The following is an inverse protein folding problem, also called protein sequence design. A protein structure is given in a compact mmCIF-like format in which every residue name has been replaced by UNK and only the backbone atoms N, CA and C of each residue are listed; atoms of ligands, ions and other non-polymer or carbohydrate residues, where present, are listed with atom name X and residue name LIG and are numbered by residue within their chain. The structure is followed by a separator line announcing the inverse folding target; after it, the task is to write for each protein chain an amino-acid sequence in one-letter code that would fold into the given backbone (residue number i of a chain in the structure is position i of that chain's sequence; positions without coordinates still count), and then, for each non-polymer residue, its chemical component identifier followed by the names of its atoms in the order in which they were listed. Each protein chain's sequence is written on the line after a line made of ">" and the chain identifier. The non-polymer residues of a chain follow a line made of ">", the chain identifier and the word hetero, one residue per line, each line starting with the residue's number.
data_IF_198390400400
#
_entry.id   IF_198390400400
#
_cell.length_a   1.000
_cell.length_b   1.000
_cell.length_c   1.000
_cell.angle_alpha   90.00
_cell.angle_beta   90.00
_cell.angle_gamma   90.00
#
_symmetry.space_group_name_H-M   'P 1'
#
loop_
_entity.id
_entity.type
_entity.pdbx_description
1 polymer ?
#
# COMPACT_ATOMS: atom_id res chain seq x y z
N UNK A 1 21.90 -5.21 -43.40
CA UNK A 1 22.19 -4.10 -42.62
C UNK A 1 20.60 -5.03 -41.51
N UNK A 2 21.47 -5.96 -40.63
CA UNK A 2 20.48 -6.16 -39.52
C UNK A 2 20.66 -5.19 -38.21
N UNK A 3 19.37 -4.70 -38.36
CA UNK A 3 18.76 -3.98 -37.11
C UNK A 3 18.75 -4.66 -36.24
N UNK A 4 20.04 -4.84 -35.24
CA UNK A 4 20.33 -5.09 -33.63
C UNK A 4 18.62 -4.80 -33.03
N UNK A 5 17.91 -5.07 -32.93
CA UNK A 5 16.78 -5.09 -31.89
C UNK A 5 17.65 -4.84 -30.54
N UNK A 6 17.75 -3.77 -30.00
CA UNK A 6 18.53 -3.52 -28.67
C UNK A 6 16.99 -3.57 -27.79
N UNK A 7 16.68 -4.86 -27.41
CA UNK A 7 15.56 -4.70 -26.28
C UNK A 7 16.04 -3.71 -24.92
N UNK A 8 15.65 -2.40 -25.03
CA UNK A 8 15.07 -1.52 -24.03
C UNK A 8 15.53 -2.46 -22.87
N UNK A 9 16.32 -2.50 -21.98
CA UNK A 9 15.81 -2.90 -20.57
C UNK A 9 14.59 -2.75 -20.03
N UNK A 10 13.98 -3.70 -19.83
CA UNK A 10 12.05 -3.71 -19.70
C UNK A 10 12.09 -3.58 -18.46
N UNK A 11 11.22 -2.52 -17.65
CA UNK A 11 10.75 -2.52 -16.23
C UNK A 11 10.48 -3.34 -15.98
N UNK A 12 11.11 -4.53 -15.83
CA UNK A 12 11.16 -5.47 -14.67
C UNK A 12 11.47 -5.42 -13.41
N UNK A 13 10.92 -5.13 -12.60
CA UNK A 13 11.07 -4.55 -11.06
C UNK A 13 10.63 -5.90 -10.14
N UNK A 14 11.96 -6.49 -9.62
CA UNK A 14 11.74 -7.55 -8.89
C UNK A 14 10.45 -7.16 -7.57
N UNK A 15 10.12 -8.10 -6.43
CA UNK A 15 9.34 -7.61 -5.80
C UNK A 15 9.99 -7.20 -4.22
N UNK A 16 11.27 -7.23 -4.34
CA UNK A 16 12.18 -6.65 -3.08
C UNK A 16 12.57 -4.98 -4.02
N UNK A 17 12.86 -5.19 -4.73
CA UNK A 17 13.12 -3.90 -6.02
C UNK A 17 11.29 -2.32 -5.47
N UNK A 18 10.43 -3.35 -6.16
CA UNK A 18 8.79 -2.84 -5.66
C UNK A 18 8.56 -2.33 -3.92
N UNK A 19 9.05 -3.12 -3.00
CA UNK A 19 9.09 -2.99 -1.78
C UNK A 19 9.78 -1.63 -1.52
N UNK A 20 10.76 -1.92 -1.81
CA UNK A 20 12.50 -0.37 -1.74
C UNK A 20 11.52 0.38 -2.14
N UNK A 21 11.31 0.55 -3.77
CA UNK A 21 10.77 1.55 -4.09
C UNK A 21 9.08 2.41 -3.74
N UNK A 22 8.52 1.66 -3.01
CA UNK A 22 7.12 2.13 -2.18
C UNK A 22 7.64 3.12 -0.82
N UNK A 23 8.67 2.32 0.12
CA UNK A 23 9.05 3.15 1.20
C UNK A 23 9.72 4.24 0.70
N UNK A 24 10.67 3.97 -0.38
CA UNK A 24 11.74 5.20 -1.03
C UNK A 24 10.46 6.39 -1.64
N UNK A 25 9.97 5.96 -1.78
CA UNK A 25 8.57 7.31 -2.66
C UNK A 25 7.50 7.54 -1.33
N UNK A 26 7.23 7.23 -0.53
CA UNK A 26 6.71 7.87 0.39
C UNK A 26 7.49 8.51 1.72
N UNK A 27 8.48 8.13 1.96
CA UNK A 27 9.70 8.89 2.73
C UNK A 27 10.17 10.31 2.09
N UNK A 28 10.06 10.24 0.52
CA UNK A 28 10.14 11.05 -0.42
C UNK A 28 9.22 11.97 0.04
N UNK A 29 8.08 11.68 0.31
CA UNK A 29 6.93 12.54 1.16
C UNK A 29 6.53 13.03 2.44
N UNK A 30 7.64 12.67 2.73
CA UNK A 30 7.81 12.74 4.35
C UNK A 30 7.45 12.17 5.36
N UNK A 31 6.91 10.80 4.91
CA UNK A 31 6.30 9.69 5.80
C UNK A 31 8.11 9.36 6.64
N UNK A 32 7.07 8.83 7.90
CA UNK A 32 8.47 7.93 8.45
C UNK A 32 8.17 6.62 8.11
N UNK A 33 9.43 5.90 7.40
CA UNK A 33 9.55 4.04 7.37
C UNK A 33 9.38 3.70 8.72
N UNK A 34 8.31 2.67 9.19
CA UNK A 34 8.23 1.77 10.38
C UNK A 34 8.42 0.32 10.05
N UNK A 35 9.34 -0.46 10.58
CA UNK A 35 9.70 -1.91 10.03
C UNK A 35 7.96 -2.37 10.67
N UNK A 36 8.10 -3.53 9.97
CA UNK A 36 6.84 -4.12 9.78
C UNK A 36 6.48 -4.95 11.49
N UNK A 37 5.06 -4.88 12.16
CA UNK A 37 4.92 -5.22 13.32
C UNK A 37 5.27 -6.96 13.18
N UNK A 38 5.15 -7.84 14.32
CA UNK A 38 4.80 -9.41 14.71
C UNK A 38 3.42 -9.44 13.61
N UNK A 39 3.60 -10.53 13.18
CA UNK A 39 2.34 -11.51 12.98
C UNK A 39 0.93 -11.54 14.15
N UNK A 40 1.83 -11.45 15.64
CA UNK A 40 1.16 -11.59 16.02
C UNK A 40 0.80 -10.61 17.45
N UNK A 41 -0.72 -10.08 17.21
CA UNK A 41 -0.60 -9.02 17.89
C UNK A 41 -0.97 -8.67 18.98
N UNK A 42 -0.54 -7.16 19.81
CA UNK A 42 -0.97 -6.78 21.12
C UNK A 42 -2.28 -7.13 21.40
N UNK A 43 -3.38 -6.95 20.31
CA UNK A 43 -4.51 -6.94 20.47
C UNK A 43 -5.34 -8.13 20.54
N UNK A 44 -6.18 -8.77 22.32
CA UNK A 44 -6.25 -10.13 22.49
C UNK A 44 -7.70 -10.40 21.38
N UNK A 45 -8.19 -9.58 20.73
CA UNK A 45 -9.29 -10.03 19.84
C UNK A 45 -8.97 -10.11 18.41
N UNK A 46 -7.59 -9.79 18.04
CA UNK A 46 -6.92 -10.26 16.99
C UNK A 46 -6.39 -11.99 16.55
N UNK A 47 -6.66 -12.44 15.98
CA UNK A 47 -5.80 -13.95 15.82
C UNK A 47 -4.31 -13.63 15.17
N UNK A 48 -4.31 -12.75 14.16
CA UNK A 48 -2.74 -12.46 13.37
C UNK A 48 -3.37 -10.89 13.30
N UNK A 49 -2.20 -10.45 12.85
CA UNK A 49 -1.99 -8.72 11.81
C UNK A 49 -2.29 -9.01 10.21
N UNK A 50 -3.57 -9.01 10.31
CA UNK A 50 -4.30 -8.81 8.74
C UNK A 50 -3.93 -7.75 8.32
N UNK A 51 -3.32 -6.72 8.45
CA UNK A 51 -3.55 -5.11 7.41
C UNK A 51 -2.20 -4.53 8.15
N UNK A 52 -2.02 -3.91 7.87
CA UNK A 52 -0.33 -2.87 8.13
C UNK A 52 -1.19 -1.53 8.82
N UNK A 53 -2.38 -1.50 9.06
CA UNK A 53 -2.78 -0.16 9.96
C UNK A 53 -2.96 -1.16 11.93
N UNK A 54 -3.50 -2.30 11.75
CA UNK A 54 -3.46 -3.11 13.03
C UNK A 54 -2.49 -2.70 14.35
N UNK A 55 -1.10 -2.56 13.91
CA UNK A 55 -0.14 -1.54 14.95
C UNK A 55 -0.34 -0.37 15.45
N UNK A 56 -1.12 0.54 14.45
CA UNK A 56 -0.88 1.80 14.22
C UNK A 56 -2.40 2.14 14.81
N UNK A 57 -3.25 1.49 15.13
CA UNK A 57 -4.40 1.46 16.34
C UNK A 57 -4.73 2.84 16.89
N UNK A 58 -4.06 2.36 18.12
CA UNK A 58 -3.84 3.43 19.02
C UNK A 58 -3.48 4.72 18.48
N UNK A 59 -2.77 4.86 17.40
CA UNK A 59 -2.46 6.25 16.79
C UNK A 59 -3.72 7.10 15.89
N UNK A 60 -4.62 5.85 15.36
CA UNK A 60 -5.61 6.67 14.88
C UNK A 60 -7.06 6.89 15.51
N UNK A 61 -7.00 5.82 16.91
CA UNK A 61 -7.64 6.35 18.41
C UNK A 61 -7.68 7.37 18.68
N UNK A 62 -6.38 7.86 18.80
CA UNK A 62 -5.54 8.78 19.47
C UNK A 62 -5.25 8.87 20.99
N UNK A 63 -5.34 7.29 21.07
CA UNK A 63 -5.02 6.65 22.24
C UNK A 63 -3.33 6.86 22.55
N UNK A 64 -2.52 7.05 21.58
CA UNK A 64 -1.03 6.99 21.69
C UNK A 64 -0.85 8.27 20.77
N UNK A 65 0.07 9.20 21.06
CA UNK A 65 0.70 10.45 20.02
C UNK A 65 1.75 9.49 18.97
N UNK A 66 1.56 9.54 17.72
CA UNK A 66 2.23 9.05 17.16
C UNK A 66 3.68 9.60 16.64
N UNK A 67 4.74 8.54 16.92
CA UNK A 67 6.26 9.65 16.46
C UNK A 67 6.07 10.12 15.04
N UNK A 68 5.31 10.36 13.99
CA UNK A 68 5.09 10.88 12.95
C UNK A 68 4.11 10.84 12.57
N UNK A 69 3.37 12.32 12.11
CA UNK A 69 1.74 12.12 11.23
C UNK A 69 1.47 11.12 9.92
N UNK A 70 2.80 10.95 9.36
CA UNK A 70 2.61 10.35 7.97
C UNK A 70 3.73 9.29 8.00
N UNK A 71 3.20 8.04 7.92
CA UNK A 71 3.93 6.64 8.14
C UNK A 71 3.46 5.86 6.82
N UNK A 72 4.92 5.42 7.08
CA UNK A 72 4.91 4.17 5.58
C UNK A 72 5.26 2.81 6.19
N UNK A 73 4.71 1.68 5.66
CA UNK A 73 5.38 0.30 6.02
C UNK A 73 5.08 -0.99 5.05
N UNK A 74 6.02 -1.77 5.14
CA UNK A 74 6.02 -2.82 4.61
C UNK A 74 5.50 -4.10 6.13
N UNK A 75 3.88 -4.11 6.06
CA UNK A 75 3.37 -5.11 6.98
C UNK A 75 3.54 -6.38 6.16
N UNK A 76 4.19 -7.42 7.23
CA UNK A 76 3.71 -8.89 6.70
C UNK A 76 2.33 -9.35 7.54
N UNK A 77 1.56 -9.55 6.90
CA UNK A 77 0.06 -10.08 6.76
C UNK A 77 -0.14 -11.32 7.05
N UNK A 78 -1.09 -11.80 7.69
CA UNK A 78 -1.90 -13.19 7.64
C UNK A 78 -3.30 -13.15 7.96
N UNK A 79 -3.83 -13.52 6.31
CA UNK A 79 -5.76 -13.56 6.69
C UNK A 79 -5.80 -15.01 6.38
N UNK A 80 -6.60 -16.27 7.65
CA UNK A 80 -7.03 -17.31 7.19
C UNK A 80 -8.67 -17.05 6.85
N UNK A 81 -9.05 -16.34 6.52
CA UNK A 81 -10.71 -16.01 5.77
C UNK A 81 -10.24 -16.44 4.37
N UNK A 82 -9.08 -16.01 3.84
CA UNK A 82 -8.61 -16.45 2.60
C UNK A 82 -8.53 -17.80 2.33
N UNK A 83 -8.45 -18.85 3.54
CA UNK A 83 -7.94 -20.31 3.44
C UNK A 83 -8.14 -20.76 1.87
N UNK A 84 -9.98 -21.09 1.74
CA UNK A 84 -10.81 -21.84 0.94
C UNK A 84 -10.46 -21.33 -0.39
N UNK A 85 -9.92 -19.79 -0.45
CA UNK A 85 -9.78 -19.11 -2.03
C UNK A 85 -7.80 -20.00 -2.42
N UNK A 86 -7.21 -20.20 -1.36
CA UNK A 86 -5.85 -20.51 -1.88
C UNK A 86 -5.87 -21.29 -2.25
N UNK A 87 -4.84 -21.26 -3.31
CA UNK A 87 -4.69 -22.42 -4.78
C UNK A 87 -5.41 -22.82 -5.57
N UNK A 88 -6.97 -21.87 -5.41
CA UNK A 88 -7.65 -22.25 -5.92
C UNK A 88 -7.94 -20.74 -7.19
N UNK A 89 -7.34 -19.57 -6.97
CA UNK A 89 -7.46 -18.43 -7.58
C UNK A 89 -5.71 -17.77 -7.60
N UNK A 90 -5.56 -16.74 -8.70
CA UNK A 90 -4.21 -16.77 -8.96
C UNK A 90 -4.05 -15.26 -7.83
N UNK A 91 -5.20 -14.73 -7.00
CA UNK A 91 -4.46 -13.29 -5.90
C UNK A 91 -5.06 -13.80 -4.50
N UNK A 92 -5.62 -14.86 -4.40
CA UNK A 92 -5.13 -14.79 -2.62
C UNK A 92 -4.07 -15.54 -2.10
N UNK A 93 -3.64 -14.85 -1.07
CA UNK A 93 -3.18 -15.93 -0.21
C UNK A 93 -3.02 -15.99 1.18
N UNK A 94 -2.73 -16.66 2.46
CA UNK A 94 -2.75 -16.83 3.50
C UNK A 94 -1.60 -15.87 4.04
N UNK A 95 -0.17 -15.64 3.71
CA UNK A 95 0.52 -15.05 3.86
C UNK A 95 0.83 -13.87 3.21
N UNK A 96 1.32 -12.78 3.26
CA UNK A 96 1.89 -11.51 2.32
C UNK A 96 1.97 -10.18 2.61
N UNK A 97 2.85 -9.42 2.17
CA UNK A 97 2.65 -8.23 2.62
C UNK A 97 2.13 -6.95 2.19
N UNK A 98 1.64 -6.14 2.78
CA UNK A 98 1.03 -5.21 2.53
C UNK A 98 1.68 -3.95 2.84
N UNK A 99 2.03 -3.11 1.57
CA UNK A 99 2.88 -1.78 1.43
C UNK A 99 1.75 -0.72 1.54
N UNK A 100 1.90 0.17 2.81
CA UNK A 100 1.19 0.76 3.37
C UNK A 100 1.80 2.59 3.35
N UNK A 101 1.04 3.59 3.08
CA UNK A 101 0.81 5.05 3.87
C UNK A 101 -0.32 5.38 4.06
N UNK A 102 0.45 6.07 5.89
CA UNK A 102 -0.51 6.40 6.43
C UNK A 102 -0.66 7.80 6.65
N UNK A 103 -1.53 8.27 7.15
CA UNK A 103 -2.00 9.80 7.48
C UNK A 103 -2.77 9.82 8.89
N UNK A 104 -2.06 10.26 9.94
CA UNK A 104 -2.37 10.43 11.20
C UNK A 104 -2.44 12.05 11.58
N UNK A 105 -4.14 12.17 11.31
CA UNK A 105 -4.51 13.69 11.31
C UNK A 105 -3.58 14.72 10.36
N UNK A 106 -3.00 14.46 9.31
CA UNK A 106 -2.22 14.94 8.32
C UNK A 106 -2.94 15.35 7.01
N UNK A 107 -2.33 14.82 5.67
CA UNK A 107 -3.04 14.42 4.68
C UNK A 107 -4.49 13.83 4.78
N UNK A 108 -5.52 13.93 3.51
CA UNK A 108 -6.75 13.20 3.32
C UNK A 108 -6.37 13.09 1.96
N UNK A 109 -8.37 12.89 1.46
CA UNK A 109 -8.31 12.65 -0.07
C UNK A 109 -7.72 13.23 -1.10
N UNK A 110 -6.99 13.68 -1.29
CA UNK A 110 -6.73 14.72 -2.69
C UNK A 110 -5.42 14.09 -2.48
N UNK A 111 -4.32 14.80 -1.32
CA UNK A 111 -3.23 14.04 -1.17
C UNK A 111 -2.89 12.48 -1.54
N UNK A 112 -3.94 11.55 -1.05
CA UNK A 112 -3.86 10.27 -0.62
C UNK A 112 -4.46 9.84 -2.19
N UNK A 113 -5.04 10.44 -2.76
CA UNK A 113 -5.31 9.61 -4.18
C UNK A 113 -3.96 10.08 -4.91
N UNK A 114 -3.87 11.37 -4.74
CA UNK A 114 -2.51 11.76 -5.75
C UNK A 114 -1.41 11.35 -5.74
N UNK A 115 -1.17 11.10 -4.64
CA UNK A 115 0.43 10.30 -4.58
C UNK A 115 0.23 8.39 -4.80
N UNK A 116 -1.07 7.90 -4.95
CA UNK A 116 -1.44 6.45 -5.07
C UNK A 116 -0.99 6.58 -6.70
N UNK A 117 -2.09 7.45 -6.74
CA UNK A 117 -1.52 7.74 -8.38
C UNK A 117 -0.22 8.12 -9.19
N UNK A 118 -0.02 9.06 -8.63
CA UNK A 118 1.38 8.86 -9.42
C UNK A 118 2.60 8.11 -8.87
N UNK A 119 2.53 7.18 -7.90
CA UNK A 119 3.16 5.88 -7.42
C UNK A 119 2.89 4.99 -8.65
N UNK A 120 1.83 4.08 -8.50
CA UNK A 120 1.42 3.77 -10.03
C UNK A 120 1.44 3.80 -11.27
N UNK A 121 1.50 5.11 -11.63
CA UNK A 121 1.65 5.77 -13.15
C UNK A 121 3.05 6.28 -13.43
N UNK A 122 3.90 6.88 -12.31
CA UNK A 122 5.19 7.40 -12.47
C UNK A 122 5.94 6.54 -11.98
N UNK A 123 5.84 5.69 -11.17
CA UNK A 123 6.93 5.15 -9.97
C UNK A 123 6.50 3.22 -11.04
N UNK A 124 5.81 2.95 -10.91
CA UNK A 124 5.65 1.40 -11.56
C UNK A 124 5.49 1.68 -13.14
N UNK A 125 5.21 2.61 -13.36
CA UNK A 125 5.17 2.84 -15.01
C UNK A 125 3.54 2.06 -15.71
N UNK A 126 2.37 1.83 -15.06
CA UNK A 126 1.05 1.40 -15.27
C UNK A 126 0.46 2.60 -16.26
N UNK A 127 0.13 2.49 -17.31
CA UNK A 127 -0.33 2.91 -18.31
C UNK A 127 -1.24 3.46 -17.66
N UNK A 128 -2.52 4.77 -17.13
CA UNK A 128 -3.06 5.51 -16.67
C UNK A 128 -4.48 4.45 -17.15
N UNK A 129 -4.72 4.80 -18.69
CA UNK A 129 -5.97 4.11 -19.19
C UNK A 129 -6.20 2.27 -18.96
N UNK A 130 -5.35 2.24 -17.88
CA UNK A 130 -5.71 0.35 -17.25
C UNK A 130 -6.11 0.47 -16.19
N UNK A 131 -6.21 1.42 -15.69
CA UNK A 131 -6.72 1.55 -13.86
C UNK A 131 -8.10 1.95 -13.85
N UNK A 132 -8.49 1.26 -13.10
CA UNK A 132 -10.23 1.04 -12.59
C UNK A 132 -10.00 1.27 -11.06
N UNK A 133 -11.06 2.20 -10.72
CA UNK A 133 -11.42 3.26 -9.65
C UNK A 133 -12.73 3.20 -9.40
N UNK A 134 -12.83 2.12 -7.76
CA UNK A 134 -14.36 2.22 -7.32
C UNK A 134 -14.36 3.52 -6.12
N UNK A 135 -15.64 3.91 -6.03
CA UNK A 135 -15.57 5.24 -4.93
C UNK A 135 -17.10 4.40 -4.51
N UNK A 136 -17.06 5.01 -2.73
CA UNK A 136 -18.11 4.24 -2.06
C UNK A 136 -19.20 5.36 -2.76
N UNK A 137 -20.61 4.90 -2.74
CA UNK A 137 -21.86 5.79 -3.81
C UNK A 137 -22.11 6.31 -2.94
N UNK A 138 -21.85 7.30 -1.76
CA UNK A 138 -22.25 8.32 -1.13
C UNK A 138 -21.02 9.54 -0.73
N UNK A 139 -19.93 9.08 -1.51
CA UNK A 139 -18.35 9.93 -1.37
C UNK A 139 -18.25 10.83 -2.38
N UNK A 140 -19.20 11.88 -2.53
CA UNK A 140 -19.18 12.90 -3.35
C UNK A 140 -17.91 13.44 -3.50
N UNK A 141 -17.15 13.70 -1.94
CA UNK A 141 -15.84 14.30 -2.34
C UNK A 141 -14.82 13.65 -3.50
N UNK A 142 -14.67 12.47 -3.09
CA UNK A 142 -14.01 11.66 -3.68
C UNK A 142 -14.24 11.15 -5.47
N UNK A 143 -15.56 11.25 -5.57
CA UNK A 143 -15.99 11.82 -6.83
C UNK A 143 -15.59 12.77 -7.53
N UNK A 144 -15.28 14.10 -6.97
CA UNK A 144 -14.87 15.12 -7.62
C UNK A 144 -13.54 15.17 -7.54
N UNK A 145 -12.50 14.83 -7.08
CA UNK A 145 -11.23 14.46 -6.97
C UNK A 145 -10.45 13.26 -8.24
N UNK A 146 -11.46 12.52 -8.96
CA UNK A 146 -11.32 11.79 -10.18
C UNK A 146 -11.80 12.02 -11.08
N UNK A 147 -13.29 12.92 -11.00
CA UNK A 147 -13.25 13.52 -12.30
C UNK A 147 -12.34 14.68 -13.21
#
# INVERSE_FOLDING_TARGET
>A
MCKSFTITKGWFMNSKEIRDSFVNFFESKGHLHLPGSSLIPKDPTLLFTAAGMVPLKSYFLGEEVPLRTRITTVQKCLRTNDIENVGYTARHHTFFEMLGNFSIGDYFKEDAISWAVEYVTKSLGLPFENLWVTIYKEDRKTQEIWK
#
